data_IF_960751470544
#
_entry.id   IF_960751470544
#
_cell.length_a   1.000
_cell.length_b   1.000
_cell.length_c   1.000
_cell.angle_alpha   90.00
_cell.angle_beta   90.00
_cell.angle_gamma   90.00
#
_symmetry.space_group_name_H-M   'P 1'
#
loop_
_entity.id
_entity.type
_entity.pdbx_description
1 polymer ?
#
# COMPACT_ATOMS: atom_id res chain seq x y z
N UNK A 1 30.06 9.11 37.95
CA UNK A 1 30.16 7.99 36.65
C UNK A 1 29.09 7.43 36.97
N UNK A 2 27.87 7.65 36.26
CA UNK A 2 27.72 6.73 34.70
C UNK A 2 26.63 6.12 35.29
N UNK A 3 25.14 5.74 35.38
CA UNK A 3 24.37 5.90 34.15
C UNK A 3 24.44 4.96 33.52
N UNK A 4 23.79 3.37 34.08
CA UNK A 4 23.73 2.70 32.93
C UNK A 4 22.63 1.12 32.65
N UNK A 5 21.72 1.57 34.01
CA UNK A 5 20.75 0.53 34.07
C UNK A 5 19.20 0.85 32.81
N UNK A 6 18.74 2.56 32.58
CA UNK A 6 17.96 2.87 32.12
C UNK A 6 18.28 1.88 30.63
N UNK A 7 19.46 2.26 29.56
CA UNK A 7 19.22 2.28 28.61
C UNK A 7 19.51 0.90 28.09
N UNK A 8 19.59 -0.02 29.10
CA UNK A 8 19.29 -1.56 28.93
C UNK A 8 18.03 -2.15 28.66
N UNK A 9 17.15 -1.56 29.34
CA UNK A 9 15.15 -1.50 29.55
C UNK A 9 14.63 -1.08 28.25
N UNK A 10 15.47 0.32 27.74
CA UNK A 10 14.96 0.85 26.17
C UNK A 10 15.44 0.21 25.69
N UNK A 11 16.31 -0.71 25.24
CA UNK A 11 17.19 -1.64 24.22
C UNK A 11 16.45 -2.74 24.04
N UNK A 12 15.77 -2.73 24.87
CA UNK A 12 15.09 -4.25 24.43
C UNK A 12 13.34 -4.30 24.16
N UNK A 13 12.86 -3.08 24.39
CA UNK A 13 11.42 -2.36 24.44
C UNK A 13 11.73 -1.99 22.35
N UNK A 14 12.67 -1.17 22.13
CA UNK A 14 13.05 -0.68 21.08
C UNK A 14 13.08 -2.14 19.95
N UNK A 15 14.17 -3.16 20.52
CA UNK A 15 14.29 -4.33 19.43
C UNK A 15 12.79 -5.14 19.55
N UNK A 16 11.59 -5.10 20.87
CA UNK A 16 10.95 -5.89 20.53
C UNK A 16 9.89 -5.48 19.47
N UNK A 17 9.81 -3.43 19.23
CA UNK A 17 8.77 -2.93 18.37
C UNK A 17 9.25 -3.42 17.41
N UNK A 18 10.97 -3.56 17.21
CA UNK A 18 11.10 -4.01 15.35
C UNK A 18 10.98 -4.99 15.59
N UNK A 19 11.22 -6.22 16.32
CA UNK A 19 10.56 -7.53 16.19
C UNK A 19 9.77 -7.74 14.97
N UNK A 20 8.20 -7.17 15.62
CA UNK A 20 6.78 -6.78 15.82
C UNK A 20 6.92 -6.45 14.23
N UNK A 21 7.61 -5.70 13.48
CA UNK A 21 7.34 -5.21 12.34
C UNK A 21 8.23 -6.20 11.50
N UNK A 22 8.77 -7.23 11.80
CA UNK A 22 9.91 -8.16 10.67
C UNK A 22 8.74 -9.53 10.64
N UNK A 23 8.00 -9.38 10.86
CA UNK A 23 6.61 -10.25 11.02
C UNK A 23 6.13 -9.86 9.49
N UNK A 24 6.90 -9.86 8.65
CA UNK A 24 6.69 -9.82 7.05
C UNK A 24 5.68 -11.22 7.01
N UNK A 25 4.95 -10.98 6.13
CA UNK A 25 3.73 -12.50 6.03
C UNK A 25 4.89 -13.87 5.46
N UNK A 26 4.14 -14.57 6.32
CA UNK A 26 4.73 -16.12 6.16
C UNK A 26 4.31 -16.25 4.91
N UNK A 27 5.18 -17.42 4.48
CA UNK A 27 5.11 -18.27 2.58
C UNK A 27 3.71 -18.66 2.86
N UNK A 28 3.35 -19.18 3.76
CA UNK A 28 2.14 -19.27 3.58
C UNK A 28 0.88 -18.62 4.09
N UNK A 29 0.59 -17.95 3.50
CA UNK A 29 -0.55 -16.64 3.62
C UNK A 29 -1.85 -17.39 3.47
N UNK A 30 -2.27 -17.60 4.78
CA UNK A 30 -4.20 -17.77 4.74
C UNK A 30 -5.06 -17.40 3.72
N UNK A 31 -4.85 -16.45 3.29
CA UNK A 31 -4.92 -15.59 2.29
C UNK A 31 -5.46 -16.36 0.85
N UNK A 32 -4.13 -16.92 0.72
CA UNK A 32 -3.55 -17.80 -0.61
C UNK A 32 -4.16 -19.06 -0.93
N UNK A 33 -5.54 -19.76 -0.19
CA UNK A 33 -5.71 -21.20 -0.25
C UNK A 33 -6.23 -22.03 -1.91
N UNK A 34 -5.79 -21.14 -2.95
CA UNK A 34 -5.68 -21.81 -4.32
C UNK A 34 -4.51 -21.08 -4.67
N UNK A 35 -3.24 -20.51 -4.45
CA UNK A 35 -2.05 -20.64 -4.33
C UNK A 35 -1.67 -19.66 -6.00
N UNK A 36 -2.46 -19.15 -6.34
CA UNK A 36 -1.88 -18.76 -7.89
C UNK A 36 -1.94 -17.72 -8.23
N UNK A 37 -2.23 -16.40 -7.25
CA UNK A 37 -2.58 -15.22 -7.70
C UNK A 37 -1.30 -14.25 -8.04
N UNK A 38 -0.79 -14.18 -9.68
CA UNK A 38 0.20 -13.64 -9.25
C UNK A 38 1.97 -14.36 -9.38
N UNK A 39 1.54 -15.32 -9.55
CA UNK A 39 2.58 -16.46 -9.01
C UNK A 39 2.67 -16.14 -7.65
N UNK A 40 2.31 -16.09 -6.64
CA UNK A 40 2.40 -15.78 -5.58
C UNK A 40 2.73 -14.37 -5.17
N UNK A 41 3.27 -13.14 -6.03
CA UNK A 41 3.73 -11.94 -5.68
C UNK A 41 2.73 -10.60 -6.36
N UNK A 42 1.67 -11.48 -5.27
CA UNK A 42 0.43 -10.22 -5.73
C UNK A 42 0.26 -9.24 -5.11
N UNK A 43 1.39 -9.32 -3.64
CA UNK A 43 1.74 -8.50 -2.87
C UNK A 43 2.75 -7.69 -2.85
N UNK A 44 3.83 -7.90 -3.69
CA UNK A 44 4.72 -7.14 -4.73
C UNK A 44 3.30 -6.16 -5.50
N UNK A 45 2.91 -6.36 -6.66
CA UNK A 45 2.08 -5.67 -7.47
C UNK A 45 1.66 -4.54 -6.52
N UNK A 46 0.90 -4.58 -5.80
CA UNK A 46 0.44 -3.39 -4.85
C UNK A 46 1.13 -2.75 -4.21
N UNK A 47 2.29 -3.41 -3.61
CA UNK A 47 3.17 -2.64 -2.60
C UNK A 47 4.35 -1.39 -3.93
N UNK A 48 4.54 -1.63 -5.10
CA UNK A 48 5.14 -1.51 -6.70
C UNK A 48 3.77 0.11 -6.75
N UNK A 49 2.68 -0.36 -6.71
CA UNK A 49 2.05 1.07 -6.91
C UNK A 49 1.98 1.62 -6.30
N UNK A 50 1.58 1.10 -4.78
CA UNK A 50 1.59 2.09 -3.49
C UNK A 50 2.43 2.92 -3.22
N UNK A 51 4.15 2.52 -3.90
CA UNK A 51 5.23 3.13 -4.02
C UNK A 51 5.11 3.99 -4.80
N UNK A 52 4.59 3.88 -5.62
CA UNK A 52 4.67 4.77 -7.45
C UNK A 52 3.46 5.76 -6.90
N UNK A 53 2.72 5.86 -6.46
CA UNK A 53 1.74 6.29 -5.70
C UNK A 53 2.06 7.60 -4.64
N UNK A 54 2.89 6.91 -3.66
CA UNK A 54 3.54 7.79 -2.72
C UNK A 54 4.73 8.83 -2.93
N UNK A 55 5.31 8.72 -4.28
CA UNK A 55 6.55 9.16 -4.56
C UNK A 55 5.72 10.07 -5.45
N UNK A 56 4.84 9.92 -6.00
CA UNK A 56 4.21 10.80 -7.21
C UNK A 56 3.14 12.07 -6.16
N UNK A 57 2.94 11.84 -4.71
CA UNK A 57 2.60 12.54 -3.63
C UNK A 57 3.44 13.55 -3.42
N UNK A 58 4.31 12.99 -2.90
CA UNK A 58 5.62 13.39 -2.50
C UNK A 58 6.26 15.03 -3.89
N UNK A 59 6.27 14.56 -5.02
CA UNK A 59 6.43 15.39 -5.84
C UNK A 59 5.52 16.42 -5.67
N UNK A 60 4.40 16.26 -6.16
CA UNK A 60 3.02 17.33 -6.37
C UNK A 60 3.07 18.02 -4.90
N UNK A 61 3.55 17.64 -3.55
CA UNK A 61 3.49 18.13 -2.47
C UNK A 61 4.52 19.09 -2.59
N UNK A 62 6.13 18.54 -3.25
CA UNK A 62 6.94 19.35 -3.13
C UNK A 62 6.81 20.77 -5.03
N UNK A 63 6.12 20.41 -5.46
CA UNK A 63 5.91 21.23 -6.53
C UNK A 63 4.41 20.44 -7.55
N UNK A 64 3.90 21.83 -7.12
CA UNK A 64 2.16 21.84 -7.07
C UNK A 64 1.68 21.51 -8.92
N UNK A 65 2.60 21.47 -9.61
CA UNK A 65 2.29 21.73 -10.81
C UNK A 65 1.39 20.77 -11.44
N UNK A 66 0.50 21.00 -12.67
CA UNK A 66 -0.16 20.62 -13.65
C UNK A 66 0.21 19.23 -14.10
N UNK A 67 1.54 19.38 -14.41
CA UNK A 67 1.96 17.74 -14.53
C UNK A 67 2.19 16.96 -13.39
N UNK A 68 3.29 17.28 -12.15
CA UNK A 68 3.01 16.41 -11.13
C UNK A 68 1.35 16.08 -10.59
N UNK A 69 0.56 16.89 -10.83
CA UNK A 69 -0.94 16.73 -10.19
C UNK A 69 -1.32 15.72 -11.17
N UNK A 70 -0.80 15.37 -12.18
CA UNK A 70 -1.42 14.17 -13.14
C UNK A 70 -0.92 12.98 -13.30
N UNK A 71 0.45 12.98 -12.62
CA UNK A 71 1.23 11.75 -12.58
C UNK A 71 0.59 11.55 -11.11
N UNK A 72 0.25 12.62 -10.05
CA UNK A 72 -0.40 11.84 -8.53
C UNK A 72 -1.82 11.55 -9.07
N UNK A 73 -2.23 11.60 -9.56
CA UNK A 73 -3.77 11.11 -10.38
C UNK A 73 -3.86 10.07 -11.04
N UNK A 74 -2.91 9.52 -11.73
CA UNK A 74 -2.33 8.43 -12.43
C UNK A 74 -1.77 7.66 -11.71
N UNK A 75 -0.91 7.86 -10.75
CA UNK A 75 -0.59 6.98 -9.97
C UNK A 75 -1.27 6.24 -8.82
N UNK A 76 -2.28 7.02 -8.70
CA UNK A 76 -3.17 6.69 -7.26
C UNK A 76 -4.34 5.69 -8.37
N UNK A 77 -4.61 5.73 -9.49
CA UNK A 77 -5.22 4.78 -10.48
C UNK A 77 -4.86 3.79 -10.50
N UNK A 78 -3.33 4.05 -10.85
CA UNK A 78 -2.51 2.59 -10.76
C UNK A 78 -2.85 1.75 -9.76
N UNK A 79 -2.58 2.37 -8.42
CA UNK A 79 -3.01 1.87 -7.23
C UNK A 79 -4.53 0.77 -6.95
N UNK A 80 -5.65 2.03 -7.27
CA UNK A 80 -6.62 0.88 -7.60
C UNK A 80 -7.02 0.24 -8.53
N UNK A 81 -5.86 -0.17 -9.73
CA UNK A 81 -6.13 -1.12 -10.60
C UNK A 81 -5.29 -2.17 -10.31
N UNK A 82 -3.99 -1.47 -9.30
CA UNK A 82 -3.98 -3.21 -9.05
C UNK A 82 -4.05 -3.46 -7.99
N UNK A 83 -5.10 -3.32 -6.75
CA UNK A 83 -6.36 -3.78 -5.78
C UNK A 83 -7.29 -4.70 -6.88
N UNK A 84 -7.90 -4.15 -7.92
CA UNK A 84 -9.12 -4.59 -8.89
C UNK A 84 -8.47 -5.88 -9.03
N UNK A 85 -7.68 -6.09 -9.85
CA UNK A 85 -6.59 -7.18 -10.40
C UNK A 85 -6.17 -8.51 -9.48
N UNK A 86 -6.38 -7.42 -8.06
CA UNK A 86 -6.07 -8.70 -7.13
C UNK A 86 -7.27 -9.52 -6.63
N UNK A 87 -8.24 -8.40 -6.39
CA UNK A 87 -9.65 -8.80 -6.69
C UNK A 87 -10.67 -10.05 -7.08
N UNK A 88 -10.13 -9.54 -8.47
CA UNK A 88 -9.83 -10.32 -9.69
C UNK A 88 -9.95 -11.86 -9.74
N UNK A 89 -8.58 -11.82 -8.54
CA UNK A 89 -8.08 -12.92 -8.89
C UNK A 89 -8.23 -14.39 -7.51
N UNK A 90 -8.61 -13.27 -6.09
CA UNK A 90 -8.90 -13.60 -4.89
C UNK A 90 -10.22 -14.24 -4.91
N UNK A 91 -10.78 -14.59 -4.87
CA UNK A 91 -12.50 -15.64 -4.07
C UNK A 91 -13.10 -14.56 -3.62
N UNK A 92 -14.06 -14.03 -3.51
CA UNK A 92 -14.52 -12.66 -2.32
C UNK A 92 -15.93 -12.80 -2.71
N UNK A 93 -16.84 -12.78 -1.72
CA UNK A 93 -18.00 -12.64 -1.35
C UNK A 93 -18.63 -11.14 -1.86
N UNK A 94 -17.74 -10.32 -1.79
CA UNK A 94 -18.19 -8.67 -1.64
C UNK A 94 -17.74 -8.30 -2.79
N UNK A 95 -17.42 -8.82 -3.80
CA UNK A 95 -16.93 -8.69 -5.74
C UNK A 95 -17.89 -7.19 -5.78
N UNK A 96 -18.95 -7.15 -5.91
CA UNK A 96 -19.47 -6.42 -6.52
C UNK A 96 -19.12 -4.15 -5.65
N UNK A 97 -19.46 -5.06 -4.49
CA UNK A 97 -18.79 -3.66 -2.93
C UNK A 97 -17.66 -3.11 -3.47
N UNK A 98 -16.47 -3.66 -3.69
CA UNK A 98 -15.69 -3.24 -4.11
C UNK A 98 -15.49 -2.81 -5.41
N UNK A 99 -15.94 -3.43 -6.62
CA UNK A 99 -15.90 -2.82 -7.79
C UNK A 99 -16.21 -1.46 -7.72
N UNK A 100 -17.30 -1.07 -6.95
CA UNK A 100 -18.26 0.02 -7.01
C UNK A 100 -16.87 0.88 -6.16
N UNK A 101 -17.01 0.58 -4.96
CA UNK A 101 -15.68 1.60 -4.35
C UNK A 101 -14.53 1.83 -4.76
N UNK A 102 -14.01 0.86 -5.73
CA UNK A 102 -13.07 1.19 -6.50
C UNK A 102 -13.35 2.40 -7.81
N UNK A 103 -14.70 2.22 -8.28
CA UNK A 103 -15.22 3.17 -9.43
C UNK A 103 -15.60 4.40 -8.82
N UNK A 104 -15.85 4.48 -7.77
CA UNK A 104 -15.98 5.67 -6.84
C UNK A 104 -14.99 6.53 -6.90
N UNK A 105 -13.67 5.93 -6.20
CA UNK A 105 -12.63 6.48 -5.44
C UNK A 105 -11.85 6.74 -6.92
N UNK A 106 -12.03 6.43 -8.46
CA UNK A 106 -11.18 6.52 -9.53
C UNK A 106 -12.06 7.90 -9.91
N UNK A 107 -13.70 7.97 -10.17
CA UNK A 107 -14.21 9.05 -9.97
C UNK A 107 -13.61 10.43 -9.18
N UNK A 108 -13.38 10.48 -7.87
CA UNK A 108 -13.21 11.16 -6.99
C UNK A 108 -11.68 11.92 -7.55
N UNK A 109 -10.96 11.23 -7.48
CA UNK A 109 -9.13 11.24 -8.08
C UNK A 109 -9.43 11.93 -9.70
N UNK A 110 -10.56 11.11 -10.29
CA UNK A 110 -10.67 12.26 -11.84
C UNK A 110 -11.41 13.72 -11.37
N UNK A 111 -12.53 14.21 -10.48
CA UNK A 111 -13.07 15.08 -10.25
C UNK A 111 -11.97 15.98 -9.19
N UNK A 112 -10.99 15.25 -8.60
CA UNK A 112 -10.40 16.13 -7.53
C UNK A 112 -9.56 17.64 -8.65
N UNK A 113 -9.69 19.13 -8.21
CA UNK A 113 -9.23 20.11 -8.77
C UNK A 113 -7.32 20.03 -8.59
N UNK A 114 -6.67 20.00 -9.03
CA UNK A 114 -5.22 20.33 -8.59
C UNK A 114 -5.31 21.47 -8.52
N UNK A 115 -4.81 22.11 -8.03
CA UNK A 115 -4.81 24.02 -7.77
C UNK A 115 -4.12 24.67 -8.67
#
# INVERSE_FOLDING_TARGET
MRTTKKTKLFFFVYVAVIGLLTQGCEKDNPLNPTGNCFGGNWAQGYADELQAWSNAATAYSEDPSSENCAEYKNAAKGYLDALDNIYDCVPTTNRAEIDQAIKEAKTEIDSESCG
#
